data_IF_254352121898
#
_entry.id   IF_254352121898
#
_cell.length_a   1.000
_cell.length_b   1.000
_cell.length_c   1.000
_cell.angle_alpha   90.00
_cell.angle_beta   90.00
_cell.angle_gamma   90.00
#
_symmetry.space_group_name_H-M   'P 1'
#
loop_
_entity.id
_entity.type
_entity.pdbx_description
1 polymer ?
#
# COMPACT_ATOMS: atom_id res chain seq x y z
N UNK A 1 24.07 19.89 14.66
CA UNK A 1 24.68 19.64 13.71
C UNK A 1 24.55 17.79 14.23
N UNK A 2 24.07 17.62 14.89
CA UNK A 2 23.76 15.83 15.07
C UNK A 2 22.46 15.43 14.89
N UNK A 3 21.40 16.24 14.03
CA UNK A 3 20.29 15.51 13.98
C UNK A 3 20.13 14.90 12.46
N UNK A 4 20.92 16.03 11.14
CA UNK A 4 20.82 15.17 9.90
C UNK A 4 21.44 13.85 9.69
N UNK A 5 22.08 13.18 10.64
CA UNK A 5 22.76 11.98 9.68
C UNK A 5 21.56 10.65 9.99
N UNK A 6 21.01 10.47 11.38
CA UNK A 6 19.59 9.87 11.70
C UNK A 6 18.42 9.90 10.42
N UNK A 7 18.42 11.12 10.50
CA UNK A 7 17.44 11.73 9.32
C UNK A 7 17.15 11.10 7.45
N UNK A 8 18.63 11.50 7.47
CA UNK A 8 19.24 10.89 5.87
C UNK A 8 19.22 9.45 5.74
N UNK A 9 19.57 8.38 6.88
CA UNK A 9 19.83 7.00 6.93
C UNK A 9 18.70 6.71 6.83
N UNK A 10 17.16 6.76 7.87
CA UNK A 10 15.99 6.57 7.49
C UNK A 10 14.90 7.05 6.05
N UNK A 11 15.48 8.08 5.69
CA UNK A 11 15.10 8.43 4.02
C UNK A 11 15.86 7.60 3.17
N UNK A 12 16.51 6.88 3.25
CA UNK A 12 17.35 6.26 2.12
C UNK A 12 16.91 5.31 2.30
N UNK A 13 16.56 4.31 3.46
CA UNK A 13 16.01 3.25 3.82
C UNK A 13 14.48 3.16 3.01
N UNK A 14 13.59 4.09 3.65
CA UNK A 14 12.43 4.44 2.46
C UNK A 14 12.17 4.77 1.30
N UNK A 15 13.63 5.08 0.93
CA UNK A 15 13.51 5.39 -0.58
C UNK A 15 13.88 3.86 -1.50
N UNK A 16 14.51 3.28 -0.82
CA UNK A 16 15.50 1.88 -1.33
C UNK A 16 13.68 0.93 -1.44
N UNK A 17 12.46 1.69 -0.33
CA UNK A 17 11.37 0.38 -0.57
C UNK A 17 10.90 0.42 -2.46
N UNK A 18 11.16 1.36 -3.03
CA UNK A 18 10.43 2.34 -4.11
C UNK A 18 11.82 1.71 -5.22
N UNK A 19 11.64 0.67 -6.22
CA UNK A 19 12.55 0.25 -6.79
C UNK A 19 12.92 1.44 -8.48
N UNK A 20 11.86 1.92 -8.67
CA UNK A 20 11.77 3.49 -9.53
C UNK A 20 12.80 4.40 -8.93
N UNK A 21 12.84 4.18 -8.09
CA UNK A 21 13.84 5.69 -7.47
C UNK A 21 15.35 5.67 -7.76
N UNK A 22 15.47 3.98 -8.26
CA UNK A 22 17.15 3.60 -8.43
C UNK A 22 17.26 4.05 -9.68
N UNK A 23 16.14 4.20 -10.63
CA UNK A 23 16.33 4.49 -11.95
C UNK A 23 15.94 6.11 -12.62
N UNK A 24 14.98 6.57 -11.52
CA UNK A 24 14.25 7.90 -12.05
C UNK A 24 14.38 8.30 -10.91
N UNK A 25 13.91 10.12 -11.10
CA UNK A 25 13.54 10.87 -10.33
C UNK A 25 12.23 10.79 -10.61
N UNK A 26 11.40 9.84 -9.81
CA UNK A 26 9.90 10.01 -9.95
C UNK A 26 9.08 11.04 -9.12
N UNK A 27 8.65 11.80 -10.72
CA UNK A 27 7.83 12.94 -9.75
C UNK A 27 6.21 12.43 -10.48
N UNK A 28 5.70 11.79 -11.12
CA UNK A 28 4.50 11.44 -11.51
C UNK A 28 3.71 10.85 -10.39
N UNK A 29 3.96 10.62 -9.26
CA UNK A 29 2.63 10.42 -8.13
C UNK A 29 1.06 10.76 -8.29
N UNK A 30 1.19 11.68 -8.53
CA UNK A 30 -0.60 12.80 -9.27
C UNK A 30 -0.81 11.31 -10.24
N UNK A 31 -0.19 10.87 -11.32
CA UNK A 31 -1.13 10.18 -12.23
C UNK A 31 -1.00 8.63 -11.50
N UNK A 32 0.39 7.72 -11.60
CA UNK A 32 0.64 6.79 -11.20
C UNK A 32 1.68 6.79 -9.91
N UNK A 33 1.19 6.09 -8.59
CA UNK A 33 1.92 6.35 -7.72
C UNK A 33 3.40 5.48 -7.92
N UNK A 34 4.28 5.43 -7.43
CA UNK A 34 5.48 4.66 -7.47
C UNK A 34 5.27 3.42 -6.36
N UNK A 35 5.30 2.40 -7.18
CA UNK A 35 5.00 0.96 -5.99
C UNK A 35 5.98 0.76 -5.24
N UNK A 36 5.66 0.68 -4.10
CA UNK A 36 6.38 -0.02 -3.04
C UNK A 36 6.82 -1.55 -3.27
N UNK A 37 8.27 -1.87 -2.63
CA UNK A 37 8.44 -3.45 -2.92
C UNK A 37 7.18 -4.18 -1.93
N UNK A 38 7.23 -4.05 -0.57
CA UNK A 38 5.77 -4.33 0.17
C UNK A 38 4.99 -4.94 -0.54
N UNK A 39 3.93 -3.49 -1.58
CA UNK A 39 2.93 -3.80 -2.24
C UNK A 39 3.52 -4.87 -3.18
N UNK A 40 4.27 -4.92 -4.39
CA UNK A 40 4.38 -5.43 -5.32
C UNK A 40 4.59 -7.30 -4.79
N UNK A 41 5.06 -7.51 -3.54
CA UNK A 41 4.90 -8.68 -2.99
C UNK A 41 3.97 -9.03 -2.19
N UNK A 42 3.65 -8.61 -1.84
CA UNK A 42 1.63 -8.69 -1.50
C UNK A 42 0.67 -9.41 -2.60
N UNK A 43 0.86 -8.24 -3.70
CA UNK A 43 0.30 -8.40 -5.06
C UNK A 43 0.59 -10.22 -5.52
N UNK A 44 1.46 -10.28 -5.85
CA UNK A 44 2.82 -11.43 -6.15
C UNK A 44 1.55 -12.67 -5.47
N UNK A 45 2.08 -12.70 -4.04
CA UNK A 45 1.47 -13.33 -3.29
C UNK A 45 0.04 -13.91 -3.14
N UNK A 46 -0.56 -12.60 -3.14
CA UNK A 46 -1.90 -12.74 -3.93
C UNK A 46 -2.36 -13.78 -5.17
N UNK A 47 -1.56 -13.39 -5.98
CA UNK A 47 -1.78 -14.06 -7.31
C UNK A 47 -1.33 -15.53 -7.19
N UNK A 48 -0.19 -16.12 -6.82
CA UNK A 48 0.34 -16.94 -6.39
C UNK A 48 -1.10 -17.84 -5.50
N UNK A 49 -1.65 -17.49 -5.01
CA UNK A 49 -2.44 -18.11 -3.47
C UNK A 49 -3.84 -18.43 -4.42
N UNK A 50 -4.02 -17.64 -5.84
CA UNK A 50 -5.35 -17.56 -6.35
C UNK A 50 -4.89 -18.31 -7.39
N UNK A 51 -3.71 -18.42 -8.23
CA UNK A 51 -3.33 -19.76 -9.48
C UNK A 51 -3.74 -21.36 -8.63
N UNK A 52 -3.00 -21.00 -7.14
CA UNK A 52 -2.54 -22.17 -6.55
C UNK A 52 -4.15 -23.51 -5.77
N UNK A 53 -4.92 -22.33 -5.27
CA UNK A 53 -6.10 -22.39 -4.51
C UNK A 53 -7.26 -22.09 -4.85
N UNK A 54 -7.60 -21.18 -5.87
CA UNK A 54 -8.45 -20.71 -6.46
C UNK A 54 -9.24 -20.40 -5.52
N UNK A 55 -10.67 -20.36 -5.33
CA UNK A 55 -12.00 -20.20 -4.54
C UNK A 55 -11.49 -20.11 -2.90
N UNK A 56 -10.11 -20.56 -2.40
CA UNK A 56 -9.34 -20.99 -0.97
C UNK A 56 -8.66 -19.61 -0.90
N UNK A 57 -8.11 -19.03 -2.02
CA UNK A 57 -7.66 -17.92 -1.56
C UNK A 57 -8.62 -16.47 -0.81
N UNK A 58 -9.83 -16.30 -0.84
CA UNK A 58 -11.00 -15.46 -0.96
C UNK A 58 -11.02 -15.25 0.24
N UNK A 59 -11.12 -16.09 1.08
CA UNK A 59 -11.09 -15.49 2.96
C UNK A 59 -9.99 -14.68 3.45
N UNK A 60 -8.93 -14.72 3.11
CA UNK A 60 -7.76 -14.16 3.32
C UNK A 60 -8.04 -13.05 2.78
N UNK A 61 -7.92 -13.15 1.74
CA UNK A 61 -8.37 -11.45 0.72
C UNK A 61 -9.12 -10.62 1.81
N UNK A 62 -10.52 -11.25 1.83
CA UNK A 62 -11.62 -10.56 2.33
C UNK A 62 -10.75 -9.91 4.44
N UNK A 63 -10.18 -10.60 4.82
CA UNK A 63 -9.70 -10.67 5.85
C UNK A 63 -8.35 -9.54 5.93
N UNK A 64 -7.70 -9.44 4.83
CA UNK A 64 -7.11 -8.04 4.72
C UNK A 64 -8.01 -6.68 4.29
N UNK A 65 -8.61 -7.02 3.65
CA UNK A 65 -9.69 -6.05 3.49
C UNK A 65 -10.56 -5.18 4.68
N UNK A 66 -10.73 -6.13 5.45
CA UNK A 66 -11.30 -5.85 6.97
C UNK A 66 -10.24 -4.89 7.70
N UNK A 67 -8.61 -5.61 7.99
CA UNK A 67 -7.56 -5.10 8.06
C UNK A 67 -6.91 -4.14 7.68
N UNK A 68 -6.86 -3.58 6.56
CA UNK A 68 -7.13 -2.20 5.96
C UNK A 68 -7.98 -1.32 6.27
N UNK A 69 -9.34 -1.81 6.63
CA UNK A 69 -10.09 -1.02 6.75
C UNK A 69 -10.07 0.04 8.74
N UNK A 70 -9.66 -0.88 9.16
CA UNK A 70 -9.13 -0.89 10.78
C UNK A 70 -8.13 0.06 10.47
N UNK A 71 -6.68 -0.19 10.09
CA UNK A 71 -5.67 0.51 9.58
C UNK A 71 -5.91 1.80 9.25
N UNK A 72 -6.52 1.87 8.42
CA UNK A 72 -6.71 3.34 7.85
C UNK A 72 -7.93 4.37 8.79
N UNK A 73 -8.51 3.49 9.29
CA UNK A 73 -9.60 4.22 10.50
C UNK A 73 -8.84 4.62 11.54
N UNK A 74 -7.82 3.99 12.28
CA UNK A 74 -6.57 4.42 13.17
C UNK A 74 -6.10 5.60 12.71
N UNK A 75 -5.36 5.97 11.22
CA UNK A 75 -4.88 6.42 10.83
C UNK A 75 -5.06 8.11 11.19
N UNK A 76 -6.79 8.09 10.87
CA UNK A 76 -7.47 9.20 10.36
C UNK A 76 -8.16 9.68 12.06
N UNK A 77 -7.96 8.82 12.94
CA UNK A 77 -8.92 8.55 14.19
C UNK A 77 -10.51 8.52 13.52
N UNK A 78 -11.01 7.31 13.19
CA UNK A 78 -12.42 6.91 13.29
C UNK A 78 -12.54 5.83 13.64
N UNK A 79 -13.50 5.05 13.34
CA UNK A 79 -13.66 3.90 13.04
C UNK A 79 -14.11 2.75 11.80
N UNK A 80 -13.16 1.59 11.91
CA UNK A 80 -14.00 1.26 10.73
C UNK A 80 -15.54 0.78 9.97
N UNK A 81 -15.99 0.62 10.66
CA UNK A 81 -17.70 0.89 10.09
C UNK A 81 -17.84 2.50 9.20
N UNK A 82 -16.81 3.09 9.84
CA UNK A 82 -17.37 4.64 9.11
C UNK A 82 -16.26 4.52 7.72
N UNK A 83 -15.34 3.47 7.38
CA UNK A 83 -14.61 3.40 5.93
C UNK A 83 -15.47 2.75 5.05
N UNK A 84 -15.61 2.94 3.60
CA UNK A 84 -15.64 2.02 2.80
C UNK A 84 -14.56 2.48 1.53
N UNK A 85 -13.92 1.16 0.83
CA UNK A 85 -13.14 0.95 -0.01
C UNK A 85 -13.81 1.01 -1.43
N UNK A 86 -13.31 2.09 -2.16
CA UNK A 86 -14.09 1.81 -3.48
C UNK A 86 -12.77 2.26 -4.80
N UNK A 87 -13.45 1.88 -5.94
CA UNK A 87 -12.58 1.59 -6.50
C UNK A 87 -11.94 2.58 -7.07
N UNK A 88 -12.45 3.68 -7.17
CA UNK A 88 -11.66 5.75 -7.67
C UNK A 88 -12.71 6.80 -7.20
N UNK A 89 -12.39 7.72 -6.88
CA UNK A 89 -12.93 9.14 -6.56
C UNK A 89 -14.11 9.39 -7.60
N UNK A 90 -14.15 9.14 -8.65
CA UNK A 90 -15.64 8.96 -9.18
C UNK A 90 -16.35 8.21 -8.54
N UNK A 91 -15.86 6.48 -8.66
CA UNK A 91 -17.25 5.92 -7.70
C UNK A 91 -17.89 6.68 -6.74
N UNK A 92 -16.90 6.72 -6.19
CA UNK A 92 -17.46 6.86 -4.63
C UNK A 92 -18.08 8.24 -4.57
N UNK A 93 -17.66 9.33 -4.99
CA UNK A 93 -18.99 10.23 -5.23
C UNK A 93 -20.22 10.32 -6.26
N UNK A 94 -20.32 9.02 -7.24
CA UNK A 94 -21.54 8.16 -7.63
C UNK A 94 -22.41 7.62 -7.07
#
# INVERSE_FOLDING_TARGET
MKHQSADDSNLSELRSLFPVTGKWNYLYNGGIHACPRPVGDAMREYISAWEEGGRDAWPEARRKFSLLKEKFADLIGSKAENIVITESTSAAVN
#
